data_IF_410662418717
#
_entry.id   IF_410662418717
#
_cell.length_a   1.000
_cell.length_b   1.000
_cell.length_c   1.000
_cell.angle_alpha   90.00
_cell.angle_beta   90.00
_cell.angle_gamma   90.00
#
_symmetry.space_group_name_H-M   'P 1'
#
loop_
_entity.id
_entity.type
_entity.pdbx_description
1 polymer ?
#
# COMPACT_ATOMS: atom_id res chain seq x y z
N UNK A 1 -18.73 -9.93 15.87
CA UNK A 1 -17.69 -10.24 15.28
C UNK A 1 -17.20 -9.15 14.68
N UNK A 2 -16.00 -8.40 14.71
CA UNK A 2 -15.24 -7.14 14.72
C UNK A 2 -14.44 -7.41 13.09
N UNK A 3 -15.22 -6.20 12.56
CA UNK A 3 -14.69 -5.44 11.28
C UNK A 3 -12.98 -5.43 11.32
N UNK A 4 -12.06 -5.80 10.92
CA UNK A 4 -10.68 -4.96 10.62
C UNK A 4 -11.22 -3.52 9.82
N UNK A 5 -10.09 -2.83 10.34
CA UNK A 5 -9.87 -1.77 9.29
C UNK A 5 -9.06 -1.58 8.04
N UNK A 6 -9.57 -1.39 6.86
CA UNK A 6 -9.34 -1.48 5.59
C UNK A 6 -8.51 -0.70 5.65
N UNK A 7 -6.90 -1.07 5.13
CA UNK A 7 -5.65 -0.44 4.75
C UNK A 7 -4.96 -0.76 3.13
N UNK A 8 -4.45 0.33 3.29
CA UNK A 8 -4.19 0.89 1.60
C UNK A 8 -2.62 0.88 1.95
N UNK A 9 -1.66 0.65 1.41
CA UNK A 9 0.35 0.74 1.33
C UNK A 9 0.35 1.46 -0.14
N UNK A 10 0.89 2.43 0.12
CA UNK A 10 1.18 2.96 -0.96
C UNK A 10 3.06 2.66 -0.74
N UNK A 11 3.01 2.87 -2.04
CA UNK A 11 4.91 2.22 -2.34
C UNK A 11 5.03 0.83 -2.16
N UNK A 12 3.87 -0.12 -2.29
CA UNK A 12 3.78 -1.38 -1.82
C UNK A 12 4.90 -2.31 -2.45
N UNK A 13 5.37 -1.97 -3.59
CA UNK A 13 6.34 -2.45 -4.18
C UNK A 13 7.97 -2.44 -3.86
N UNK A 14 7.93 -1.39 -2.78
CA UNK A 14 9.52 -1.28 -2.28
C UNK A 14 9.50 -2.18 -1.13
N UNK A 15 10.57 -2.46 -0.20
CA UNK A 15 11.26 -2.79 0.90
C UNK A 15 10.36 -2.21 2.15
N UNK A 16 10.19 -1.11 2.10
CA UNK A 16 9.22 -0.93 3.64
C UNK A 16 7.70 -1.65 3.04
N UNK A 17 7.13 -1.42 1.67
CA UNK A 17 6.02 -1.63 1.47
C UNK A 17 5.89 -2.89 1.72
N UNK A 18 6.82 -4.07 1.21
CA UNK A 18 6.78 -5.24 1.87
C UNK A 18 6.98 -6.11 3.01
N UNK A 19 7.47 -4.90 3.38
CA UNK A 19 7.57 -5.69 5.39
C UNK A 19 6.30 -4.70 6.18
N UNK A 20 5.55 -3.77 5.44
CA UNK A 20 4.39 -3.65 6.05
C UNK A 20 3.61 -4.66 5.34
N UNK A 21 2.88 -5.42 4.51
CA UNK A 21 2.61 -6.22 3.94
C UNK A 21 2.81 -7.46 4.48
N UNK A 22 3.86 -7.92 4.93
CA UNK A 22 4.14 -9.23 5.65
C UNK A 22 3.72 -8.92 7.15
N UNK A 23 4.21 -7.48 7.78
CA UNK A 23 4.03 -7.53 9.57
C UNK A 23 2.30 -7.50 9.72
N UNK A 24 1.00 -7.20 8.52
CA UNK A 24 0.05 -6.98 8.54
C UNK A 24 -0.92 -8.60 8.02
N UNK A 25 0.00 -9.48 7.86
CA UNK A 25 -0.29 -10.48 7.56
C UNK A 25 -1.79 -11.16 8.65
N UNK A 26 -2.69 -11.16 8.70
CA UNK A 26 -3.50 -11.90 9.73
C UNK A 26 -3.97 -11.14 10.85
N UNK A 27 -3.43 -9.44 10.65
CA UNK A 27 -3.06 -8.77 11.76
C UNK A 27 -4.82 -8.94 12.22
N UNK A 28 -4.99 -8.88 13.35
CA UNK A 28 -6.52 -8.93 14.75
C UNK A 28 -7.33 -7.30 14.08
N UNK A 29 -6.22 -6.18 13.68
CA UNK A 29 -7.31 -5.09 13.26
C UNK A 29 -6.81 -4.22 12.11
N UNK A 30 -6.56 -4.93 11.33
CA UNK A 30 -6.01 -4.31 9.88
C UNK A 30 -5.93 -5.12 9.29
N UNK A 31 -6.75 -5.12 7.85
CA UNK A 31 -6.36 -5.81 7.19
C UNK A 31 -6.12 -5.02 5.22
N UNK A 32 -5.09 -5.70 4.54
CA UNK A 32 -4.56 -5.12 3.44
C UNK A 32 -5.61 -5.32 2.35
N UNK A 33 -6.25 -4.36 1.90
CA UNK A 33 -6.91 -4.07 0.79
C UNK A 33 -6.59 -3.85 -0.42
N UNK A 34 -5.91 -2.80 -0.30
CA UNK A 34 -5.78 -1.91 -1.67
C UNK A 34 -4.09 -2.11 -1.63
N UNK A 35 -3.62 -2.10 -2.78
CA UNK A 35 -1.97 -1.74 -2.97
C UNK A 35 -1.47 -0.41 -4.29
N UNK A 36 -0.87 0.33 -3.61
CA UNK A 36 -0.39 1.06 -5.02
C UNK A 36 0.78 1.27 -4.84
N UNK A 37 1.54 1.76 -6.18
CA UNK A 37 2.78 1.73 -6.81
C UNK A 37 2.98 2.66 -7.36
N UNK A 38 4.22 3.16 -8.05
CA UNK A 38 3.98 3.58 -9.17
C UNK A 38 3.11 3.58 -10.70
N UNK A 39 3.40 4.74 -11.38
CA UNK A 39 2.45 4.07 -12.45
C UNK A 39 3.06 2.97 -13.32
N UNK A 40 4.32 2.77 -13.24
CA UNK A 40 4.96 1.38 -14.04
C UNK A 40 4.84 0.27 -13.33
N UNK A 41 4.24 -0.28 -12.28
CA UNK A 41 3.52 -1.01 -11.21
C UNK A 41 2.15 -1.59 -11.41
N UNK A 42 1.60 -0.03 -11.74
CA UNK A 42 0.01 -0.28 -11.88
C UNK A 42 -0.78 -0.83 -12.93
N UNK A 43 -1.87 -1.09 -12.77
CA UNK A 43 -2.20 -2.58 -13.90
C UNK A 43 -2.19 -3.78 -13.55
N UNK A 44 -0.90 -4.83 -12.70
CA UNK A 44 -0.35 -5.74 -12.89
C UNK A 44 -1.34 -5.89 -11.20
N UNK A 45 -1.23 -7.23 -11.05
CA UNK A 45 -0.95 -7.79 -9.60
C UNK A 45 0.13 -7.63 -9.18
N UNK A 46 -0.60 -7.59 -7.88
CA UNK A 46 1.00 -7.46 -6.65
C UNK A 46 2.19 -8.49 -7.20
N UNK A 47 1.77 -9.36 -7.57
CA UNK A 47 2.57 -10.59 -7.40
C UNK A 47 3.64 -10.29 -8.93
N UNK A 48 2.96 -10.04 -10.01
CA UNK A 48 3.48 -9.33 -11.14
C UNK A 48 4.42 -8.50 -11.04
N UNK A 49 3.90 -7.03 -10.18
CA UNK A 49 4.38 -5.59 -10.21
C UNK A 49 5.78 -6.23 -9.25
N UNK A 50 6.10 -7.18 -7.70
CA UNK A 50 6.83 -6.80 -7.16
C UNK A 50 8.17 -8.51 -7.92
N UNK A 51 7.20 -9.17 -8.95
CA UNK A 51 8.22 -10.15 -9.74
C UNK A 51 8.89 -10.85 -8.76
N UNK A 52 10.29 -11.09 -8.93
CA UNK A 52 11.10 -12.07 -8.04
C UNK A 52 11.96 -10.56 -7.12
N UNK A 53 10.98 -9.57 -6.72
CA UNK A 53 11.84 -8.42 -5.67
C UNK A 53 11.55 -9.00 -4.27
N UNK A 54 10.58 -10.34 -4.03
CA UNK A 54 10.23 -10.09 -2.76
C UNK A 54 11.22 -10.51 -2.26
N UNK A 55 11.44 -9.31 -0.75
CA UNK A 55 12.73 -9.96 0.03
C UNK A 55 12.25 -10.07 1.70
N UNK A 56 10.87 -10.70 1.81
CA UNK A 56 10.76 -11.04 3.11
C UNK A 56 11.07 -12.38 3.30
N UNK A 57 11.89 -12.24 4.30
CA UNK A 57 11.75 -14.20 5.22
C UNK A 57 10.45 -14.66 5.00
N UNK A 58 9.45 -14.45 4.86
CA UNK A 58 7.87 -14.81 4.82
C UNK A 58 7.31 -15.16 3.77
N UNK A 59 6.83 -16.39 3.23
CA UNK A 59 6.16 -16.02 1.59
C UNK A 59 4.94 -14.92 1.65
N UNK A 60 5.00 -14.24 0.30
CA UNK A 60 4.43 -13.32 -0.08
C UNK A 60 2.90 -13.35 0.21
N UNK A 61 1.71 -13.14 1.23
CA UNK A 61 0.31 -13.55 1.50
C UNK A 61 -0.45 -13.94 0.10
N UNK A 62 -1.24 -14.40 0.51
CA UNK A 62 -1.84 -14.97 -0.56
C UNK A 62 -3.40 -14.23 -1.28
N UNK A 63 -3.57 -12.78 0.01
CA UNK A 63 -4.53 -12.09 0.07
C UNK A 63 -4.27 -10.91 -0.63
N UNK A 64 -2.72 -10.66 -0.81
CA UNK A 64 -1.85 -9.66 -1.32
C UNK A 64 -1.94 -9.89 -3.14
N UNK A 65 -1.31 -11.03 -3.33
CA UNK A 65 -0.86 -11.81 -4.76
C UNK A 65 -1.95 -11.22 -5.48
N UNK A 66 -3.34 -11.27 -5.47
CA UNK A 66 -3.89 -11.13 -6.60
C UNK A 66 -4.67 -9.64 -6.34
N UNK A 67 -4.26 -8.77 -5.58
CA UNK A 67 -4.75 -7.25 -5.87
C UNK A 67 -3.78 -6.39 -7.07
N UNK A 68 -4.45 -5.94 -7.47
CA UNK A 68 -4.51 -5.15 -8.69
C UNK A 68 -3.84 -4.30 -7.93
N UNK A 69 -2.39 -3.48 -8.62
CA UNK A 69 -1.41 -2.62 -8.17
C UNK A 69 -2.56 -1.23 -8.30
N UNK A 70 -2.76 -0.37 -7.45
CA UNK A 70 -3.04 1.31 -8.01
C UNK A 70 -2.27 2.33 -8.57
N UNK A 71 -2.34 2.87 -9.57
CA UNK A 71 -1.27 4.18 -9.07
C UNK A 71 -1.44 5.03 -7.98
N UNK A 72 -0.22 5.19 -7.24
CA UNK A 72 -0.22 6.09 -6.35
C UNK A 72 -1.03 7.20 -6.61
N UNK A 73 -0.76 7.91 -7.60
CA UNK A 73 -1.30 9.18 -7.97
C UNK A 73 -3.13 9.18 -8.47
N UNK A 74 -3.65 8.09 -8.21
CA UNK A 74 -4.95 8.02 -8.48
C UNK A 74 -5.44 8.00 -7.05
N UNK A 75 -5.38 9.27 -6.01
CA UNK A 75 -5.84 9.42 -4.98
C UNK A 75 -6.90 9.13 -4.35
N UNK A 76 -7.92 9.45 -5.32
CA UNK A 76 -9.33 9.42 -4.99
C UNK A 76 -9.87 7.92 -4.88
N UNK A 77 -9.46 7.42 -6.10
CA UNK A 77 -9.74 5.78 -5.91
C UNK A 77 -9.06 5.21 -4.74
N UNK A 78 -7.87 5.45 -4.60
CA UNK A 78 -7.66 4.23 -3.58
C UNK A 78 -7.68 5.02 -2.15
N UNK A 79 -8.26 6.02 -2.21
CA UNK A 79 -8.78 6.54 -0.88
C UNK A 79 -9.91 6.19 -0.48
N UNK A 80 -11.04 5.66 -1.38
CA UNK A 80 -12.02 5.81 -1.02
C UNK A 80 -12.18 3.90 -0.71
N UNK A 81 -11.43 3.43 -1.03
CA UNK A 81 -11.39 1.74 -0.49
C UNK A 81 -10.42 0.94 0.69
N UNK A 82 -10.16 2.39 1.41
CA UNK A 82 -9.55 2.01 2.59
C UNK A 82 -10.07 3.16 3.59
N UNK A 83 -9.73 2.77 4.97
CA UNK A 83 -10.24 3.37 6.31
C UNK A 83 -8.91 4.16 6.37
N UNK A 84 -7.71 3.70 6.38
CA UNK A 84 -6.64 4.73 6.10
C UNK A 84 -5.21 4.10 4.96
N UNK A 85 -4.43 4.68 5.04
CA UNK A 85 -3.11 4.32 4.28
C UNK A 85 -1.85 4.03 4.98
N UNK A 86 -1.02 3.48 4.68
CA UNK A 86 0.55 3.53 5.32
C UNK A 86 1.54 3.76 3.61
N UNK A 87 1.80 5.04 4.22
CA UNK A 87 3.08 5.39 3.39
C UNK A 87 4.31 4.94 3.42
N UNK A 88 4.84 4.07 2.65
CA UNK A 88 6.46 3.34 2.37
C UNK A 88 6.65 4.23 0.66
N UNK A 89 6.95 5.22 0.29
CA UNK A 89 6.90 5.65 -0.92
C UNK A 89 8.25 6.02 -0.89
N UNK A 90 8.74 5.71 -1.81
CA UNK A 90 10.70 6.02 -2.14
C UNK A 90 11.03 6.77 -2.96
N UNK A 91 10.70 8.01 -2.43
CA UNK A 91 10.51 9.20 -3.27
C UNK A 91 11.38 10.37 -2.44
N UNK A 92 11.91 11.47 -3.50
CA UNK A 92 11.94 12.80 -2.43
C UNK A 92 10.98 13.18 -1.59
N UNK A 93 11.64 13.85 -0.83
CA UNK A 93 10.68 14.83 0.48
C UNK A 93 9.80 15.28 -0.12
N UNK A 94 9.96 16.17 -1.11
CA UNK A 94 8.93 17.14 -2.09
C UNK A 94 7.71 15.94 -2.26
N UNK A 95 8.14 15.44 -3.13
CA UNK A 95 7.05 14.25 -4.18
C UNK A 95 6.22 13.37 -2.60
N UNK A 96 7.28 13.18 -1.79
CA UNK A 96 6.57 11.91 -0.46
C UNK A 96 5.61 13.31 -0.10
N UNK A 97 5.86 14.13 0.58
CA UNK A 97 4.79 15.00 0.64
C UNK A 97 3.71 15.50 0.41
N UNK A 98 3.84 15.88 -1.39
CA UNK A 98 2.54 15.67 -1.84
C UNK A 98 1.82 15.03 -2.15
N UNK A 99 2.05 13.87 -1.91
CA UNK A 99 1.54 12.63 -2.11
C UNK A 99 0.85 12.21 -1.11
N UNK A 100 1.50 12.39 0.23
CA UNK A 100 0.39 12.25 1.72
C UNK A 100 -0.44 13.65 1.76
N UNK A 101 0.30 14.51 1.57
CA UNK A 101 -1.04 15.78 1.39
C UNK A 101 -2.49 15.66 0.53
N UNK A 102 -1.93 14.85 -0.35
CA UNK A 102 -3.19 14.84 -1.18
C UNK A 102 -3.84 13.52 -0.91
N UNK A 103 -3.52 12.96 -0.21
CA UNK A 103 -4.52 11.17 0.38
C UNK A 103 -4.66 11.92 2.17
N UNK A 104 -4.42 13.56 2.82
CA UNK A 104 -5.05 13.86 3.43
C UNK A 104 -6.28 14.67 3.47
N UNK A 105 -5.87 15.66 2.12
CA UNK A 105 -7.21 16.38 1.63
C UNK A 105 -8.78 15.70 1.42
N UNK A 106 -8.06 13.83 1.06
CA UNK A 106 -9.42 13.08 1.30
C UNK A 106 -10.20 12.50 2.65
N UNK A 107 -9.76 12.94 3.44
CA UNK A 107 -9.91 12.95 4.47
C UNK A 107 -9.38 11.37 5.56
N UNK A 108 -8.36 10.76 4.42
CA UNK A 108 -8.03 9.44 5.05
C UNK A 108 -6.95 9.39 5.76
N UNK A 109 -6.53 8.94 6.64
CA UNK A 109 -5.61 8.90 7.75
C UNK A 109 -3.92 8.53 7.19
N UNK A 110 -3.25 8.70 7.29
CA UNK A 110 -2.08 8.54 6.44
C UNK A 110 -0.99 8.19 7.61
N UNK A 111 -0.24 7.36 7.79
CA UNK A 111 0.54 6.73 8.74
C UNK A 111 1.77 6.25 7.71
N UNK A 112 2.85 7.65 7.79
CA UNK A 112 4.10 7.66 7.09
C UNK A 112 5.51 7.18 8.13
N UNK A 113 5.95 6.41 7.15
CA UNK A 113 7.06 5.99 7.83
C UNK A 113 8.41 6.59 7.68
N UNK A 114 8.09 8.11 7.07
CA UNK A 114 9.16 8.83 6.13
C UNK A 114 9.98 9.46 7.37
#
# INVERSE_FOLDING_TARGET
>A
MEQKLKVGILGATGMVGQRFISLLEDHPWFEVVTVAASPRSAGKTYEEAVGGRWKMDTPMPEAVKKLIVHNVNEVEEVASSVDFVFSAVDMTKDEIRAIEEAYAKTETPVMSNN
#
